data_IF_307791186148
#
_entry.id   IF_307791186148
#
_cell.length_a   1.000
_cell.length_b   1.000
_cell.length_c   1.000
_cell.angle_alpha   90.00
_cell.angle_beta   90.00
_cell.angle_gamma   90.00
#
_symmetry.space_group_name_H-M   'P 1'
#
loop_
_entity.id
_entity.type
_entity.pdbx_description
1 polymer ?
#
# COMPACT_ATOMS: atom_id res chain seq x y z
N UNK A 1 -19.96 22.34 25.10
CA UNK A 1 -20.30 21.75 24.08
C UNK A 1 -19.43 22.31 22.25
N UNK A 2 -19.48 23.07 21.75
CA UNK A 2 -18.18 22.75 21.08
C UNK A 2 -17.03 21.79 20.63
N UNK A 3 -16.51 22.08 22.07
CA UNK A 3 -15.00 21.76 22.22
C UNK A 3 -15.26 19.75 22.43
N UNK A 4 -16.49 19.91 22.87
CA UNK A 4 -16.63 17.98 22.99
C UNK A 4 -17.00 17.82 21.28
N UNK A 5 -17.79 18.48 19.99
CA UNK A 5 -18.13 17.66 19.25
C UNK A 5 -16.88 17.76 18.15
N UNK A 6 -16.03 18.64 18.20
CA UNK A 6 -15.13 18.56 17.57
C UNK A 6 -13.41 17.43 18.32
N UNK A 7 -13.70 17.27 19.48
CA UNK A 7 -12.71 16.07 20.13
C UNK A 7 -13.54 14.70 19.41
N UNK A 8 -15.17 14.76 19.39
CA UNK A 8 -15.70 13.28 19.23
C UNK A 8 -15.60 12.81 17.48
N UNK A 9 -14.83 14.00 16.79
CA UNK A 9 -15.18 14.17 15.64
C UNK A 9 -13.69 13.88 15.00
N UNK A 10 -12.51 14.32 15.75
CA UNK A 10 -11.06 13.51 15.81
C UNK A 10 -11.02 12.69 15.82
N UNK A 11 -11.14 12.00 17.48
CA UNK A 11 -11.43 10.58 17.74
C UNK A 11 -12.08 9.64 16.58
N UNK A 12 -13.03 9.79 16.55
CA UNK A 12 -13.75 9.23 15.50
C UNK A 12 -12.68 8.92 13.67
N UNK A 13 -12.76 10.11 13.26
CA UNK A 13 -11.21 10.31 12.14
C UNK A 13 -9.95 9.00 12.70
N UNK A 14 -9.42 9.46 13.75
CA UNK A 14 -8.28 8.19 14.26
C UNK A 14 -9.16 7.20 14.68
N UNK A 15 -9.70 6.82 14.36
CA UNK A 15 -10.46 5.29 15.27
C UNK A 15 -10.63 4.76 13.59
N UNK A 16 -10.63 5.46 12.15
CA UNK A 16 -10.73 4.92 10.42
C UNK A 16 -9.36 4.84 10.26
N UNK A 17 -8.73 5.90 10.43
CA UNK A 17 -7.01 5.64 9.93
C UNK A 17 -6.58 4.18 10.53
N UNK A 18 -7.23 4.04 11.99
CA UNK A 18 -6.34 3.02 12.67
C UNK A 18 -6.95 1.80 11.82
N UNK A 19 -7.95 1.69 11.65
CA UNK A 19 -8.82 0.05 11.05
C UNK A 19 -8.03 0.18 10.03
N UNK A 20 -8.27 1.24 9.26
CA UNK A 20 -7.33 1.24 7.86
C UNK A 20 -5.98 0.20 7.57
N UNK A 21 -5.50 1.24 8.42
CA UNK A 21 -3.81 0.13 8.77
C UNK A 21 -4.08 -0.98 9.20
N UNK A 22 -4.63 -1.51 9.96
CA UNK A 22 -5.20 -2.73 10.25
C UNK A 22 -5.63 -3.59 8.94
N UNK A 23 -6.20 -3.29 7.74
CA UNK A 23 -6.43 -3.80 6.54
C UNK A 23 -5.95 -3.53 5.30
N UNK A 24 -5.09 -2.84 4.97
CA UNK A 24 -3.55 -2.50 4.61
C UNK A 24 -2.81 -3.85 4.16
N UNK A 25 -2.00 -4.56 3.42
CA UNK A 25 -1.27 -5.49 3.25
C UNK A 25 -0.05 -5.01 3.77
N UNK A 26 0.49 -3.96 3.50
CA UNK A 26 1.81 -3.40 3.84
C UNK A 26 1.61 -2.67 5.29
N UNK A 27 1.02 -2.38 5.90
CA UNK A 27 0.38 -2.00 7.25
C UNK A 27 -0.07 -2.88 8.55
N UNK A 28 -0.83 -3.69 7.86
CA UNK A 28 -1.65 -4.92 8.89
C UNK A 28 0.24 -6.15 9.67
N UNK A 29 0.80 -6.05 8.90
CA UNK A 29 2.08 -6.95 9.28
C UNK A 29 3.44 -6.17 9.67
N UNK A 30 3.50 -4.82 9.30
CA UNK A 30 4.65 -3.95 10.22
C UNK A 30 4.99 -4.00 11.22
N UNK A 31 6.43 -3.84 11.88
CA UNK A 31 6.77 -4.62 12.70
C UNK A 31 7.19 -3.06 13.69
N UNK A 32 7.20 -1.78 12.51
CA UNK A 32 7.32 -0.47 12.87
C UNK A 32 5.73 0.29 12.61
N UNK A 33 5.52 0.99 13.31
CA UNK A 33 4.27 1.80 13.65
C UNK A 33 4.46 3.17 12.52
N UNK A 34 3.82 2.84 11.46
CA UNK A 34 3.50 3.61 10.22
C UNK A 34 2.60 5.26 10.61
N UNK A 35 3.00 5.95 10.52
CA UNK A 35 2.46 7.42 10.33
C UNK A 35 1.40 7.84 9.77
N UNK A 36 0.28 8.21 10.33
CA UNK A 36 -1.25 9.06 10.05
C UNK A 36 -0.80 8.78 8.77
N UNK A 37 -0.10 9.72 8.16
CA UNK A 37 -0.03 10.43 6.70
C UNK A 37 0.34 9.15 5.64
N UNK A 38 1.45 8.74 5.85
CA UNK A 38 1.82 6.94 5.79
C UNK A 38 0.96 6.51 5.43
N UNK A 39 -0.35 5.89 6.11
CA UNK A 39 -0.91 4.83 6.05
C UNK A 39 -2.18 5.26 4.41
N UNK A 40 -2.41 7.17 5.03
CA UNK A 40 -3.37 7.39 3.91
C UNK A 40 -2.53 7.48 2.35
N UNK A 41 -1.44 7.57 2.28
CA UNK A 41 -0.73 7.72 1.20
C UNK A 41 -0.71 6.16 0.32
N UNK A 42 -0.55 5.34 1.34
CA UNK A 42 -0.32 3.72 1.06
C UNK A 42 -1.78 3.09 0.86
N UNK A 43 -2.60 3.76 1.47
CA UNK A 43 -4.22 3.48 0.72
C UNK A 43 -4.36 4.19 -0.43
N UNK A 44 -3.90 5.39 -0.76
CA UNK A 44 -4.44 5.64 -2.13
C UNK A 44 -3.76 4.84 -3.11
N UNK A 45 -2.22 4.33 -3.08
CA UNK A 45 -1.76 4.06 -3.60
C UNK A 45 -2.15 2.87 -3.99
N UNK A 46 -2.53 1.75 -2.88
CA UNK A 46 -3.28 0.30 -2.93
C UNK A 46 -4.52 0.24 -4.00
N UNK A 47 -5.62 1.81 -3.45
CA UNK A 47 -6.26 2.14 -4.89
C UNK A 47 -6.06 2.65 -6.04
N UNK A 48 -4.96 2.71 -6.36
CA UNK A 48 -4.56 3.57 -7.35
C UNK A 48 -3.67 2.47 -8.42
N UNK A 49 -3.39 1.15 -7.38
CA UNK A 49 -2.24 0.18 -8.44
C UNK A 49 -3.86 -0.91 -8.21
N UNK A 50 -4.52 -1.00 -7.46
CA UNK A 50 -6.07 -1.81 -7.61
C UNK A 50 -7.02 -1.67 -9.37
N UNK A 51 -7.29 -0.13 -9.49
CA UNK A 51 -7.56 0.67 -10.45
C UNK A 51 -6.90 0.54 -11.64
N UNK A 52 -5.72 0.62 -11.75
CA UNK A 52 -4.90 0.05 -12.90
C UNK A 52 -4.50 -1.25 -13.37
N UNK A 53 -4.54 -2.32 -12.26
CA UNK A 53 -4.49 -3.48 -12.99
C UNK A 53 -5.35 -3.91 -12.40
N UNK A 54 -6.75 -3.68 -11.96
CA UNK A 54 -8.13 -4.21 -12.07
C UNK A 54 -8.85 -4.56 -13.45
N UNK A 55 -8.62 -3.65 -13.94
CA UNK A 55 -9.29 -4.16 -15.77
C UNK A 55 -8.51 -4.42 -16.31
N UNK A 56 -7.35 -4.97 -16.16
CA UNK A 56 -6.35 -6.29 -16.76
C UNK A 56 -7.67 -8.00 -16.14
N UNK A 57 -7.87 -7.56 -15.34
CA UNK A 57 -8.47 -9.16 -14.76
C UNK A 57 -10.31 -9.40 -14.35
N UNK A 58 -11.10 -8.43 -14.94
CA UNK A 58 -12.44 -8.60 -14.92
C UNK A 58 -12.85 -10.32 -15.97
N UNK A 59 -12.17 -9.98 -16.84
CA UNK A 59 -11.97 -11.44 -18.03
C UNK A 59 -12.06 -12.70 -17.04
N UNK A 60 -11.37 -13.02 -16.03
CA UNK A 60 -11.47 -14.14 -15.12
C UNK A 60 -11.83 -14.32 -13.52
N UNK A 61 -12.47 -14.59 -13.57
CA UNK A 61 -13.26 -14.63 -12.07
C UNK A 61 -11.75 -14.93 -11.09
N UNK A 62 -10.93 -15.56 -11.44
CA UNK A 62 -9.40 -15.86 -10.77
C UNK A 62 -8.36 -15.48 -9.77
N UNK A 63 -8.58 -14.10 -10.22
CA UNK A 63 -7.34 -13.00 -9.81
C UNK A 63 -8.12 -11.90 -9.02
N UNK A 64 -8.28 -12.39 -7.22
CA UNK A 64 -8.66 -12.00 -6.45
C UNK A 64 -7.40 -10.90 -6.17
N UNK A 65 -8.03 -9.32 -5.63
CA UNK A 65 -7.00 -8.51 -4.62
C UNK A 65 -5.59 -8.85 -4.24
N UNK A 66 -5.47 -10.27 -3.86
CA UNK A 66 -4.34 -10.34 -3.61
C UNK A 66 -3.61 -11.43 -3.99
N UNK A 67 -3.61 -12.00 -5.47
CA UNK A 67 -2.94 -12.08 -6.55
C UNK A 67 -1.91 -11.20 -7.14
N UNK A 68 -2.87 -10.63 -7.39
CA UNK A 68 -1.53 -9.51 -8.42
C UNK A 68 -0.72 -8.88 -6.96
N UNK A 69 -0.55 -8.69 -6.02
CA UNK A 69 0.06 -8.58 -4.95
C UNK A 69 0.81 -9.41 -4.64
N UNK A 70 0.51 -10.84 -4.12
CA UNK A 70 1.07 -11.95 -3.80
C UNK A 70 1.97 -12.43 -5.74
N UNK A 71 1.68 -12.22 -6.68
CA UNK A 71 2.74 -12.38 -8.07
C UNK A 71 3.82 -11.41 -7.65
N UNK A 72 3.32 -10.12 -7.50
CA UNK A 72 4.32 -8.78 -7.17
C UNK A 72 5.10 -9.20 -6.28
N UNK A 73 5.02 -9.67 -5.19
CA UNK A 73 5.75 -10.25 -3.94
C UNK A 73 6.71 -12.03 -4.07
N UNK A 74 6.05 -12.30 -4.63
CA UNK A 74 6.82 -13.73 -5.41
C UNK A 74 8.11 -13.59 -6.29
N UNK A 75 7.71 -12.97 -6.84
CA UNK A 75 8.58 -12.29 -8.12
C UNK A 75 9.78 -11.61 -7.48
N UNK A 76 9.58 -10.83 -6.14
CA UNK A 76 10.47 -10.01 -5.53
C UNK A 76 11.62 -10.95 -4.18
N UNK A 77 10.51 -11.61 -4.05
CA UNK A 77 10.96 -13.35 -3.46
C UNK A 77 12.41 -14.17 -4.07
N UNK A 78 12.09 -13.84 -5.98
CA UNK A 78 12.61 -14.73 -6.70
C UNK A 78 14.13 -14.26 -7.13
N UNK A 79 13.74 -12.40 -6.76
CA UNK A 79 15.14 -11.47 -7.52
C UNK A 79 15.88 -11.77 -6.63
N UNK A 80 17.10 -12.52 -6.81
CA UNK A 80 18.31 -12.87 -5.90
C UNK A 80 19.11 -11.12 -6.30
N UNK A 81 19.37 -10.03 -5.31
CA UNK A 81 20.48 -9.00 -5.12
C UNK A 81 19.95 -8.38 -6.46
N UNK A 82 18.53 -7.38 -6.59
CA UNK A 82 18.07 -6.86 -7.11
C UNK A 82 16.48 -6.26 -6.50
N UNK A 83 15.63 -5.67 -7.11
CA UNK A 83 14.31 -5.09 -6.59
C UNK A 83 13.75 -4.96 -7.98
N UNK A 84 12.16 -4.77 -7.30
CA UNK A 84 11.27 -4.54 -8.35
C UNK A 84 11.07 -2.78 -8.64
N UNK A 85 10.81 -2.95 -9.31
CA UNK A 85 10.50 -1.27 -9.60
C UNK A 85 8.76 -1.27 -10.92
N UNK A 86 8.17 -0.92 -10.39
CA UNK A 86 6.47 -0.15 -11.30
C UNK A 86 6.48 0.81 -11.75
N UNK A 87 6.71 0.84 -13.15
CA UNK A 87 7.07 2.31 -13.66
C UNK A 87 5.72 2.33 -14.10
N UNK A 88 5.27 3.92 -14.46
CA UNK A 88 3.76 4.06 -15.89
C UNK A 88 4.32 4.21 -16.75
N UNK A 89 3.39 4.10 -18.11
CA UNK A 89 4.18 4.75 -19.72
C UNK A 89 4.72 6.54 -18.93
N UNK A 90 4.29 6.80 -18.24
CA UNK A 90 4.71 8.14 -18.09
C UNK A 90 5.76 8.90 -17.26
N UNK A 91 6.37 7.61 -16.97
CA UNK A 91 7.76 7.67 -15.39
C UNK A 91 7.36 7.24 -14.34
N UNK A 92 6.45 7.87 -13.74
CA UNK A 92 6.01 7.52 -12.59
C UNK A 92 6.06 6.29 -11.93
N UNK A 93 6.57 6.40 -10.66
CA UNK A 93 6.88 5.18 -10.15
C UNK A 93 5.45 4.85 -8.93
N UNK A 94 5.19 3.97 -9.09
CA UNK A 94 3.69 3.22 -8.71
C UNK A 94 4.27 2.07 -7.52
N UNK A 95 5.02 1.23 -7.74
CA UNK A 95 5.80 0.62 -6.80
C UNK A 95 6.88 0.17 -6.78
N UNK A 96 7.47 0.30 -5.99
CA UNK A 96 9.06 -0.28 -5.28
C UNK A 96 9.03 -1.56 -4.89
N UNK A 97 10.26 -2.69 -4.28
CA UNK A 97 10.18 -3.42 -3.45
C UNK A 97 10.99 -2.93 -2.13
N UNK A 98 10.68 -3.50 -0.99
CA UNK A 98 11.60 -3.23 0.13
C UNK A 98 13.12 -3.33 -0.11
N UNK A 99 13.60 -4.16 -1.31
CA UNK A 99 14.97 -4.61 -1.51
C UNK A 99 15.92 -3.41 -1.80
N UNK A 100 14.73 -2.11 -2.09
CA UNK A 100 15.74 -0.87 -2.59
C UNK A 100 16.89 -0.10 -1.59
N UNK A 101 15.70 -0.17 -0.23
CA UNK A 101 16.57 0.42 0.71
C UNK A 101 18.17 0.17 0.58
N UNK A 102 18.84 -1.12 0.43
CA UNK A 102 19.79 -2.02 0.60
C UNK A 102 20.92 -1.46 -0.99
N UNK A 103 19.87 -0.80 -2.07
CA UNK A 103 20.69 0.05 -3.02
C UNK A 103 21.02 1.63 -2.55
N UNK A 104 19.65 2.18 -2.61
CA UNK A 104 19.47 3.53 -2.14
C UNK A 104 19.64 4.22 -0.70
N UNK A 105 19.27 3.66 0.50
CA UNK A 105 18.91 3.87 1.60
C UNK A 105 17.45 4.34 1.91
N UNK A 106 16.36 4.43 0.79
CA UNK A 106 15.27 4.96 1.19
C UNK A 106 14.24 3.86 1.21
N UNK A 107 13.58 4.04 2.20
CA UNK A 107 12.11 3.17 2.40
C UNK A 107 11.15 3.47 1.37
N UNK A 108 10.67 2.38 1.09
CA UNK A 108 9.60 2.47 0.24
C UNK A 108 8.13 3.40 0.84
#
# INVERSE_FOLDING_TARGET
MRNIAEKMRRDKLNNYVSELASILPLVCGANKRIDKTSVLRLAANYIRMHSMFGDVGERSAASAPGHVYRVLMSTVEEVNGGFLLVVTSSGKVVFVSEAIEGFFGHTQ
#
